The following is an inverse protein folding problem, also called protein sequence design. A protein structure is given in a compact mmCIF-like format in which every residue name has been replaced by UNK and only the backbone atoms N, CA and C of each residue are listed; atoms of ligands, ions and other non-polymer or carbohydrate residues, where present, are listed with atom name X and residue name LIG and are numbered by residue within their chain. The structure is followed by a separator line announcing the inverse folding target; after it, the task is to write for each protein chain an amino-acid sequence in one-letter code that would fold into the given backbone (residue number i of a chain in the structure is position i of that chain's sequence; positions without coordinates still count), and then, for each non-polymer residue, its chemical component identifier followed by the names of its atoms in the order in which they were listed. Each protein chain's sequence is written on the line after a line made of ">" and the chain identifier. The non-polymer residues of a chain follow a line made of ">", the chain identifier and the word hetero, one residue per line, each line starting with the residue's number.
data_IF_615067633584
#
_entry.id   IF_615067633584
#
_cell.length_a   1.000
_cell.length_b   1.000
_cell.length_c   1.000
_cell.angle_alpha   90.00
_cell.angle_beta   90.00
_cell.angle_gamma   90.00
#
_symmetry.space_group_name_H-M   'P 1'
#
loop_
_entity.id
_entity.type
_entity.pdbx_description
1 polymer ?
#
# COMPACT_ATOMS: atom_id res chain seq x y z
N UNK A 1 -5.55 -18.77 -49.87
CA UNK A 1 -5.90 -19.00 -47.72
C UNK A 1 -4.64 -19.03 -47.32
N UNK A 2 -3.80 -19.94 -47.51
CA UNK A 2 -2.86 -20.51 -46.64
C UNK A 2 -2.04 -19.27 -46.27
N UNK A 3 -1.34 -18.58 -47.62
CA UNK A 3 -0.73 -17.06 -47.39
C UNK A 3 -1.33 -16.35 -46.60
N UNK A 4 -1.82 -15.83 -46.54
CA UNK A 4 -3.22 -14.97 -45.88
C UNK A 4 -3.25 -14.96 -44.42
N UNK A 5 -2.87 -16.45 -43.91
CA UNK A 5 -2.87 -16.64 -42.74
C UNK A 5 -1.61 -16.71 -42.19
N UNK A 6 -0.60 -17.33 -43.04
CA UNK A 6 0.96 -17.31 -42.56
C UNK A 6 1.38 -15.02 -42.37
N UNK A 7 0.47 -14.53 -42.77
CA UNK A 7 0.93 -13.15 -42.95
C UNK A 7 0.09 -12.53 -41.64
N UNK A 8 -1.05 -12.79 -41.29
CA UNK A 8 -1.42 -12.38 -40.20
C UNK A 8 -1.48 -12.99 -38.60
N UNK A 9 -0.64 -14.52 -38.56
CA UNK A 9 0.01 -15.12 -37.50
C UNK A 9 1.24 -14.04 -37.66
N UNK A 10 2.16 -13.72 -38.12
CA UNK A 10 3.40 -13.30 -38.70
C UNK A 10 3.40 -11.79 -38.08
N UNK A 11 2.31 -11.16 -38.26
CA UNK A 11 1.98 -9.73 -38.04
C UNK A 11 1.46 -9.62 -36.41
N UNK A 12 0.60 -10.38 -36.00
CA UNK A 12 0.64 -10.72 -34.45
C UNK A 12 1.33 -11.07 -33.62
N UNK A 13 2.26 -11.72 -34.27
CA UNK A 13 3.08 -12.28 -33.17
C UNK A 13 4.25 -10.84 -33.55
N UNK A 14 4.66 -10.48 -34.71
CA UNK A 14 5.02 -8.85 -34.45
C UNK A 14 5.11 -7.66 -33.09
N UNK A 15 3.15 -7.83 -33.20
CA UNK A 15 2.86 -7.14 -32.28
C UNK A 15 3.09 -7.09 -31.18
N UNK A 16 2.65 -8.96 -30.60
CA UNK A 16 2.76 -9.48 -29.88
C UNK A 16 4.26 -9.27 -29.20
N UNK A 17 5.33 -9.04 -29.69
CA UNK A 17 6.80 -8.50 -29.77
C UNK A 17 7.00 -7.06 -28.97
N UNK A 18 6.45 -5.99 -29.85
CA UNK A 18 6.85 -5.10 -29.76
C UNK A 18 6.49 -4.01 -28.92
N UNK A 19 5.38 -4.97 -28.38
CA UNK A 19 4.17 -3.98 -27.06
C UNK A 19 4.92 -4.17 -26.09
N UNK A 20 5.31 -4.84 -25.40
CA UNK A 20 5.97 -5.52 -24.19
C UNK A 20 7.32 -3.84 -23.70
N UNK A 21 7.75 -3.83 -25.24
CA UNK A 21 9.06 -2.61 -24.55
C UNK A 21 8.38 -1.62 -24.70
N UNK A 22 7.22 -1.10 -25.69
CA UNK A 22 6.59 0.03 -25.10
C UNK A 22 5.52 0.49 -23.83
N UNK A 23 4.93 -0.69 -23.74
CA UNK A 23 4.56 -0.52 -22.34
C UNK A 23 5.46 -0.48 -21.30
N UNK A 24 6.46 -1.12 -21.11
CA UNK A 24 7.72 -0.77 -20.32
C UNK A 24 7.98 0.86 -19.89
N UNK A 25 8.03 1.58 -21.36
CA UNK A 25 8.49 2.64 -21.25
C UNK A 25 7.34 3.88 -20.38
N UNK A 26 5.88 3.08 -21.33
CA UNK A 26 5.05 4.32 -20.62
C UNK A 26 4.59 3.87 -19.28
N UNK A 27 4.78 2.63 -18.76
CA UNK A 27 4.93 1.95 -17.34
C UNK A 27 5.98 2.92 -16.60
N UNK A 28 6.82 2.87 -17.20
CA UNK A 28 7.90 3.70 -16.21
C UNK A 28 7.25 5.37 -16.07
N UNK A 29 7.34 5.74 -16.85
CA UNK A 29 6.87 7.34 -17.11
C UNK A 29 5.69 7.93 -15.79
N UNK A 30 5.03 6.70 -16.12
CA UNK A 30 3.85 6.74 -15.08
C UNK A 30 4.06 6.90 -13.66
N UNK A 31 4.87 5.47 -13.28
CA UNK A 31 5.85 5.21 -12.33
C UNK A 31 6.71 6.41 -11.71
N UNK A 32 6.92 7.26 -12.28
CA UNK A 32 7.76 8.41 -12.03
C UNK A 32 6.61 10.07 -11.52
N UNK A 33 6.12 9.86 -12.40
CA UNK A 33 4.76 10.75 -12.56
C UNK A 33 4.22 10.57 -11.09
N UNK A 34 3.74 9.24 -11.02
CA UNK A 34 3.10 8.70 -9.29
C UNK A 34 3.97 9.52 -8.41
N UNK A 35 5.29 8.76 -8.43
CA UNK A 35 6.15 9.37 -7.24
C UNK A 35 6.39 10.86 -7.06
N UNK A 36 6.41 11.41 -8.79
CA UNK A 36 6.93 12.92 -8.13
C UNK A 36 5.49 13.32 -7.49
N UNK A 37 4.20 13.11 -8.35
CA UNK A 37 3.00 13.33 -7.36
C UNK A 37 2.74 13.07 -6.18
N UNK A 38 2.96 11.74 -5.84
CA UNK A 38 3.02 11.26 -3.87
C UNK A 38 3.93 12.48 -3.28
N UNK A 39 4.94 12.92 -3.83
CA UNK A 39 6.10 13.65 -2.81
C UNK A 39 5.85 15.15 -3.38
N UNK A 40 4.97 16.01 -3.64
CA UNK A 40 4.30 16.61 -4.06
C UNK A 40 3.21 16.87 -3.02
N UNK A 41 2.78 15.98 -2.68
CA UNK A 41 1.49 15.93 -1.84
C UNK A 41 1.77 16.66 -0.41
N UNK A 42 2.97 16.23 0.12
CA UNK A 42 3.33 16.51 0.99
C UNK A 42 2.80 15.84 2.74
N UNK A 43 1.89 14.15 2.07
CA UNK A 43 2.07 13.06 3.33
C UNK A 43 3.21 12.57 2.92
N UNK A 44 3.54 12.20 2.26
CA UNK A 44 4.92 10.65 2.13
C UNK A 44 5.86 11.75 1.33
N UNK A 45 6.99 11.53 1.91
CA UNK A 45 8.32 11.86 0.78
C UNK A 45 8.45 10.56 0.21
N UNK A 46 8.39 10.26 -1.18
CA UNK A 46 8.31 9.30 -2.17
C UNK A 46 10.00 9.63 -2.96
N UNK A 47 10.39 8.55 -3.02
CA UNK A 47 12.00 8.42 -4.33
C UNK A 47 11.99 7.66 -5.23
N UNK A 48 11.95 7.41 -6.50
CA UNK A 48 12.47 6.54 -6.93
C UNK A 48 14.13 6.44 -7.21
N UNK A 49 14.93 5.56 -6.98
CA UNK A 49 15.95 4.85 -6.42
C UNK A 49 16.87 4.51 -7.76
N UNK A 50 16.11 3.32 -8.23
CA UNK A 50 16.59 2.91 -9.66
C UNK A 50 15.00 1.94 -10.45
N UNK A 51 15.30 2.37 -11.84
CA UNK A 51 14.26 1.60 -12.65
C UNK A 51 14.97 1.13 -13.65
N UNK A 52 15.21 -0.45 -13.34
CA UNK A 52 15.79 -1.67 -14.60
C UNK A 52 14.59 -1.70 -15.40
N UNK A 53 14.55 -1.04 -16.81
CA UNK A 53 12.89 -1.96 -17.77
C UNK A 53 13.50 -3.00 -18.59
N UNK A 54 13.16 -4.44 -18.12
CA UNK A 54 13.10 -5.40 -19.12
C UNK A 54 11.92 -5.62 -20.27
N UNK A 55 12.16 -6.59 -20.73
CA UNK A 55 11.41 -6.52 -21.89
C UNK A 55 9.74 -6.84 -21.80
N UNK A 56 9.27 -7.86 -20.91
CA UNK A 56 8.42 -8.18 -20.68
C UNK A 56 7.94 -8.15 -18.96
N UNK A 57 9.09 -7.55 -18.02
CA UNK A 57 9.11 -7.31 -16.42
C UNK A 57 10.31 -6.20 -16.50
N UNK A 58 9.53 -5.20 -15.72
CA UNK A 58 10.64 -4.13 -14.83
C UNK A 58 10.63 -4.32 -13.69
N UNK A 59 12.00 -3.80 -13.26
CA UNK A 59 11.80 -3.46 -11.55
C UNK A 59 12.32 -2.16 -11.40
N UNK A 60 11.43 -1.82 -9.91
CA UNK A 60 11.98 -0.78 -9.53
C UNK A 60 12.21 -0.26 -8.27
N UNK A 61 13.12 0.58 -7.07
CA UNK A 61 13.26 0.36 -6.21
C UNK A 61 12.68 2.04 -5.89
N UNK A 62 12.14 2.02 -4.65
CA UNK A 62 11.87 3.19 -4.08
C UNK A 62 12.00 3.20 -2.54
N UNK A 63 11.50 4.34 -2.41
CA UNK A 63 11.75 4.85 -0.80
C UNK A 63 10.91 5.47 -0.38
N UNK A 64 9.78 5.37 0.55
CA UNK A 64 8.64 6.01 1.26
C UNK A 64 9.18 6.43 2.52
N UNK A 65 9.03 7.57 3.03
CA UNK A 65 9.04 8.16 4.23
C UNK A 65 8.02 8.98 4.82
N UNK A 66 7.25 8.47 6.09
CA UNK A 66 6.16 10.30 6.48
C UNK A 66 7.29 11.58 5.99
N UNK A 67 6.23 12.61 5.92
CA UNK A 67 6.61 13.51 5.59
C UNK A 67 6.17 14.62 6.85
N UNK A 68 7.70 15.56 7.17
CA UNK A 68 7.57 15.99 8.78
C UNK A 68 6.26 16.36 9.39
N UNK A 69 5.98 17.48 8.47
CA UNK A 69 4.71 17.73 8.84
C UNK A 69 3.59 16.06 9.20
N UNK A 70 3.36 15.76 8.66
CA UNK A 70 2.81 14.05 8.96
C UNK A 70 3.12 13.53 10.35
N UNK A 71 4.79 13.32 10.31
CA UNK A 71 4.91 13.26 11.37
C UNK A 71 4.48 13.93 13.22
N UNK A 72 4.31 15.58 12.86
CA UNK A 72 4.35 16.25 13.54
C UNK A 72 3.18 16.22 14.19
N UNK A 73 1.92 15.94 13.54
CA UNK A 73 0.53 15.58 13.82
C UNK A 73 -0.07 14.27 14.54
N UNK A 74 0.66 13.35 13.60
CA UNK A 74 1.13 12.05 14.98
C UNK A 74 1.73 11.96 15.90
N UNK A 75 2.36 13.06 16.28
CA UNK A 75 3.27 13.47 17.55
C UNK A 75 2.20 14.12 18.10
N UNK A 76 1.83 15.05 18.06
CA UNK A 76 0.82 16.35 18.46
C UNK A 76 -0.83 14.85 19.09
N UNK A 77 -1.11 14.22 18.11
CA UNK A 77 -2.05 13.08 18.95
C UNK A 77 -1.90 12.03 19.40
N UNK A 78 -0.01 11.66 19.05
CA UNK A 78 0.14 10.83 20.62
C UNK A 78 0.14 11.10 21.54
N UNK A 79 0.77 12.36 22.21
CA UNK A 79 1.13 13.33 23.29
C UNK A 79 0.11 13.49 23.77
N UNK A 80 -1.35 13.71 23.07
CA UNK A 80 -2.83 14.05 23.52
C UNK A 80 -2.80 12.42 24.56
N UNK A 81 -3.13 11.11 23.43
CA UNK A 81 -3.15 10.09 23.96
C UNK A 81 -1.71 9.53 25.20
N UNK A 82 -0.93 10.00 25.21
CA UNK A 82 0.47 9.59 26.32
C UNK A 82 1.06 9.09 25.57
N UNK A 83 1.20 8.51 24.33
CA UNK A 83 2.02 7.58 23.91
C UNK A 83 3.56 8.76 23.81
N UNK A 84 4.29 8.09 23.74
CA UNK A 84 5.85 8.75 23.18
C UNK A 84 5.91 9.10 21.93
N UNK A 85 6.56 10.27 21.32
CA UNK A 85 6.82 10.76 20.38
C UNK A 85 7.16 10.16 19.18
N UNK A 86 6.72 9.47 18.21
CA UNK A 86 7.21 8.99 16.77
C UNK A 86 8.09 9.44 16.18
N UNK A 87 8.43 10.71 16.05
CA UNK A 87 9.96 11.60 15.67
C UNK A 87 11.01 11.17 15.77
N UNK A 88 11.48 10.15 16.86
CA UNK A 88 12.67 9.80 17.22
C UNK A 88 13.18 8.66 16.46
N UNK A 89 12.20 7.78 15.86
CA UNK A 89 12.49 6.46 15.15
C UNK A 89 12.21 6.63 13.79
N UNK A 90 11.23 7.16 13.44
CA UNK A 90 10.36 6.97 12.02
C UNK A 90 10.86 7.81 10.80
N UNK A 91 12.27 8.38 10.97
CA UNK A 91 13.40 8.89 9.71
C UNK A 91 13.37 7.91 8.52
N UNK A 92 13.15 6.74 9.15
CA UNK A 92 13.63 5.46 8.62
C UNK A 92 12.92 5.35 7.12
N UNK A 93 13.55 5.76 6.06
CA UNK A 93 13.19 5.08 4.96
C UNK A 93 12.09 3.82 4.12
N UNK A 94 10.97 3.56 4.31
CA UNK A 94 10.56 2.51 4.16
C UNK A 94 11.17 2.26 2.46
N UNK A 95 12.17 1.17 2.29
CA UNK A 95 12.37 0.58 0.87
C UNK A 95 11.70 -0.23 0.58
N UNK A 96 10.63 -0.23 -0.91
CA UNK A 96 10.05 -0.80 -1.84
C UNK A 96 10.32 -1.62 -2.87
N UNK A 97 10.33 -2.23 -3.08
CA UNK A 97 10.70 -3.18 -4.48
C UNK A 97 9.50 -3.44 -5.10
N UNK A 98 9.76 -3.27 -6.17
CA UNK A 98 8.28 -3.00 -7.53
C UNK A 98 8.75 -4.27 -8.64
N UNK A 99 7.88 -5.03 -8.47
CA UNK A 99 7.83 -5.70 -9.84
C UNK A 99 6.91 -5.45 -10.57
N UNK A 100 7.05 -5.43 -12.09
CA UNK A 100 5.90 -4.81 -12.71
C UNK A 100 5.84 -5.90 -14.24
N UNK A 101 5.32 -6.76 -14.06
CA UNK A 101 5.52 -7.42 -15.40
C UNK A 101 4.09 -6.83 -16.64
N UNK A 102 4.57 -6.58 -17.86
CA UNK A 102 4.33 -6.25 -19.28
C UNK A 102 3.64 -6.81 -20.14
N UNK A 103 2.49 -6.61 -21.22
CA UNK A 103 2.06 -6.95 -22.29
C UNK A 103 0.65 -8.21 -21.48
N UNK A 104 0.07 -8.62 -23.05
CA UNK A 104 -1.43 -9.00 -22.88
C UNK A 104 -1.53 -9.93 -22.12
N UNK A 105 0.30 -10.74 -21.89
CA UNK A 105 -0.24 -12.02 -20.73
C UNK A 105 1.25 -11.76 -20.00
N UNK A 106 0.71 -11.12 -18.67
CA UNK A 106 1.60 -10.55 -17.87
C UNK A 106 1.64 -12.15 -16.94
N UNK A 107 3.08 -12.92 -16.87
CA UNK A 107 3.19 -13.42 -15.73
C UNK A 107 3.89 -12.93 -14.76
N UNK A 108 3.62 -12.64 -13.63
CA UNK A 108 4.00 -12.46 -12.05
C UNK A 108 2.99 -12.97 -10.97
N UNK A 109 3.40 -13.44 -10.61
CA UNK A 109 2.29 -14.45 -9.15
C UNK A 109 0.82 -15.32 -9.84
N UNK A 110 1.21 -15.58 -10.87
CA UNK A 110 0.33 -16.24 -11.55
C UNK A 110 0.33 -15.32 -13.32
N UNK A 111 -0.55 -15.85 -14.20
CA UNK A 111 -1.07 -15.51 -15.24
C UNK A 111 -2.38 -14.41 -15.10
N UNK A 112 -2.24 -13.40 -15.93
CA UNK A 112 -3.15 -12.02 -16.08
C UNK A 112 -3.33 -11.64 -17.32
N UNK A 113 -4.26 -11.60 -17.71
CA UNK A 113 -4.72 -10.89 -19.56
C UNK A 113 -4.81 -9.35 -18.87
N UNK A 114 -4.02 -9.06 -19.50
CA UNK A 114 -4.03 -7.35 -19.13
C UNK A 114 -2.37 -6.63 -19.93
N UNK A 115 -2.87 -5.17 -19.42
CA UNK A 115 -1.50 -4.61 -19.68
C UNK A 115 -0.38 -4.27 -19.27
N UNK A 116 -0.82 -4.59 -17.49
CA UNK A 116 -0.05 -5.17 -16.60
C UNK A 116 -0.26 -5.30 -15.77
N UNK A 117 0.57 -6.23 -15.05
CA UNK A 117 0.37 -6.90 -13.56
C UNK A 117 1.66 -6.11 -12.62
N UNK A 118 1.32 -5.51 -11.60
CA UNK A 118 2.59 -5.30 -10.52
C UNK A 118 2.46 -5.80 -9.17
N UNK A 119 3.80 -6.01 -8.62
CA UNK A 119 3.53 -6.27 -7.00
C UNK A 119 4.07 -5.56 -6.03
N UNK A 120 4.16 -5.04 -5.06
CA UNK A 120 5.47 -4.01 -4.38
C UNK A 120 5.16 -4.86 -3.64
N UNK A 121 6.56 -4.88 -2.41
CA UNK A 121 6.74 -5.29 -0.90
C UNK A 121 8.04 -4.84 -0.45
N UNK A 122 7.97 -4.75 0.74
CA UNK A 122 9.01 -4.12 1.36
C UNK A 122 10.66 -4.87 0.93
N UNK A 123 11.40 -4.13 0.35
CA UNK A 123 12.77 -4.56 -0.33
C UNK A 123 13.64 -5.52 0.55
N UNK A 124 13.81 -6.97 0.75
CA UNK A 124 14.29 -7.78 1.81
C UNK A 124 15.74 -7.17 1.52
N UNK A 125 16.57 -6.89 0.70
CA UNK A 125 17.90 -6.59 0.09
C UNK A 125 18.40 -5.57 1.72
N UNK A 126 17.24 -4.74 2.27
CA UNK A 126 17.45 -3.95 3.33
C UNK A 126 17.67 -4.37 4.26
N UNK A 127 18.88 -4.14 5.07
CA UNK A 127 19.20 -5.02 6.29
C UNK A 127 18.57 -5.18 7.50
N UNK A 128 17.63 -5.12 7.50
CA UNK A 128 16.44 -4.96 8.44
C UNK A 128 15.92 -5.52 8.23
N UNK A 129 14.49 -5.58 6.91
CA UNK A 129 13.72 -6.10 6.54
C UNK A 129 13.33 -7.91 6.67
N UNK A 130 14.46 -8.13 6.14
CA UNK A 130 14.37 -9.87 5.92
C UNK A 130 14.53 -10.18 7.33
N UNK A 131 15.09 -9.76 8.04
CA UNK A 131 15.50 -10.51 9.70
C UNK A 131 14.07 -10.12 10.49
N UNK A 132 13.31 -8.91 10.28
CA UNK A 132 11.85 -8.28 10.70
C UNK A 132 11.14 -9.10 10.30
N UNK A 133 10.74 -9.69 9.26
CA UNK A 133 9.97 -10.62 8.69
C UNK A 133 10.01 -12.11 9.17
N UNK A 134 11.17 -12.73 9.31
CA UNK A 134 11.84 -13.71 9.91
C UNK A 134 11.27 -13.48 11.14
N UNK A 135 11.71 -12.77 11.97
CA UNK A 135 11.47 -12.35 13.64
C UNK A 135 9.76 -12.64 13.63
N UNK A 136 8.93 -12.26 12.76
CA UNK A 136 7.83 -12.04 12.96
C UNK A 136 7.11 -13.30 12.66
N UNK A 137 7.33 -13.83 11.74
CA UNK A 137 7.13 -15.00 10.73
C UNK A 137 5.86 -15.11 10.00
N UNK A 138 6.48 -13.90 9.71
CA UNK A 138 5.43 -13.54 8.57
C UNK A 138 6.50 -13.50 6.82
N UNK A 139 5.20 -14.04 5.58
CA UNK A 139 5.98 -13.85 4.36
C UNK A 139 6.44 -12.53 3.67
N UNK A 140 5.99 -11.15 4.42
CA UNK A 140 6.00 -9.64 4.09
C UNK A 140 5.42 -9.39 5.28
N UNK A 141 6.08 -7.94 5.27
CA UNK A 141 5.53 -6.92 6.34
C UNK A 141 4.63 -5.76 5.69
N UNK A 142 4.48 -5.86 4.18
CA UNK A 142 3.70 -5.16 3.16
C UNK A 142 3.42 -5.57 1.92
N UNK A 143 2.73 -6.03 1.63
CA UNK A 143 2.27 -6.48 0.22
C UNK A 143 1.16 -5.12 -0.53
N UNK A 144 0.95 -4.63 -1.86
CA UNK A 144 0.82 -4.00 -2.59
C UNK A 144 0.58 -4.97 -4.12
N UNK A 145 -0.48 -5.35 -4.53
CA UNK A 145 -0.94 -5.33 -5.77
C UNK A 145 -1.77 -4.60 -6.87
N UNK A 146 -1.21 -4.29 -7.61
CA UNK A 146 -2.11 -3.87 -9.20
C UNK A 146 -2.14 -4.57 -10.42
N UNK A 147 -3.53 -4.42 -11.08
CA UNK A 147 -3.36 -4.75 -12.55
C UNK A 147 -3.76 -3.70 -13.37
N UNK A 148 -4.10 -3.89 -14.74
CA UNK A 148 -4.51 -3.00 -15.48
C UNK A 148 -4.74 -3.47 -16.56
N UNK A 149 -6.47 -3.54 -16.89
CA UNK A 149 -6.99 -4.21 -17.89
C UNK A 149 -7.14 -3.97 -19.21
N UNK A 150 -7.38 -4.33 -20.24
CA UNK A 150 -6.81 -3.70 -21.94
C UNK A 150 -7.92 -2.73 -21.91
N UNK A 151 -8.96 -2.48 -21.20
CA UNK A 151 -10.47 -1.57 -21.20
C UNK A 151 -9.52 -0.12 -20.31
N UNK A 152 -8.22 -0.25 -19.85
CA UNK A 152 -7.80 0.85 -18.80
C UNK A 152 -7.53 1.24 -17.18
N UNK A 153 -9.04 0.20 -17.06
CA UNK A 153 -8.86 -0.15 -15.46
C UNK A 153 -7.82 -0.71 -14.83
N UNK A 154 -7.98 -0.01 -13.88
CA UNK A 154 -6.82 -0.40 -12.79
C UNK A 154 -7.63 -1.07 -11.41
N UNK A 155 -7.11 -2.05 -11.25
CA UNK A 155 -7.64 -2.83 -10.33
C UNK A 155 -6.04 -2.87 -9.04
N UNK A 156 -6.61 -3.07 -7.51
CA UNK A 156 -5.34 -2.84 -6.81
C UNK A 156 -5.64 -3.25 -5.23
N UNK A 157 -5.10 -4.24 -4.88
CA UNK A 157 -4.92 -4.65 -3.25
C UNK A 157 -3.68 -4.36 -2.58
N UNK A 158 -3.72 -4.11 -1.10
CA UNK A 158 -2.85 -4.26 -0.59
C UNK A 158 -3.12 -4.52 0.96
N UNK A 159 -1.83 -5.28 1.54
CA UNK A 159 -2.18 -5.71 3.00
C UNK A 159 -0.71 -6.14 3.86
N UNK A 160 -1.23 -5.63 4.96
CA UNK A 160 -0.48 -5.52 6.37
C UNK A 160 -1.02 -6.88 6.90
N UNK A 161 0.08 -7.86 7.14
CA UNK A 161 -0.32 -9.07 7.99
C UNK A 161 -0.10 -8.72 9.52
N UNK A 162 -0.95 -9.83 10.07
CA UNK A 162 -1.46 -9.38 11.51
C UNK A 162 0.21 -9.77 12.11
N UNK A 163 0.83 -9.12 13.03
CA UNK A 163 1.84 -9.36 13.82
C UNK A 163 1.87 -8.96 15.13
N UNK A 164 2.05 -9.73 16.13
CA UNK A 164 2.74 -9.88 17.68
C UNK A 164 3.82 -9.53 18.65
N UNK A 165 3.74 -8.32 19.01
CA UNK A 165 5.59 -8.20 19.29
C UNK A 165 4.88 -7.67 20.96
N UNK A 166 6.26 -8.63 21.40
CA UNK A 166 6.37 -7.87 22.63
C UNK A 166 7.90 -7.37 22.50
N UNK A 167 7.56 -6.17 23.50
CA UNK A 167 9.55 -5.62 23.76
C UNK A 167 9.64 -4.58 25.12
N UNK A 168 10.03 -4.71 25.79
CA UNK A 168 10.41 -3.89 26.94
C UNK A 168 9.17 -3.80 27.61
N UNK A 169 8.34 -4.37 28.13
CA UNK A 169 7.16 -4.33 28.56
C UNK A 169 5.96 -4.13 27.89
N UNK A 170 6.18 -3.73 26.83
CA UNK A 170 5.06 -3.12 25.81
C UNK A 170 4.46 -4.20 24.63
N UNK A 171 3.46 -5.19 25.07
CA UNK A 171 2.31 -5.66 23.90
C UNK A 171 2.02 -4.60 22.92
N UNK A 172 2.60 -5.32 21.47
CA UNK A 172 1.49 -4.36 20.32
C UNK A 172 0.87 -6.07 19.50
N UNK A 173 -0.32 -5.86 19.44
CA UNK A 173 -1.28 -7.28 18.63
C UNK A 173 -2.02 -5.87 17.88
N UNK A 174 -1.07 -6.08 16.18
CA UNK A 174 -1.74 -5.87 15.15
C UNK A 174 -2.29 -7.08 14.63
N UNK A 175 -3.95 -6.68 14.19
CA UNK A 175 -4.72 -8.22 13.55
C UNK A 175 -4.56 -8.26 12.09
N UNK A 176 -4.10 -7.39 11.89
CA UNK A 176 -4.10 -6.85 10.21
C UNK A 176 -5.16 -5.63 9.55
N UNK A 177 -4.07 -5.13 8.65
CA UNK A 177 -4.92 -4.44 7.44
C UNK A 177 -5.02 -4.64 5.79
N UNK A 178 -6.14 -4.28 5.09
CA UNK A 178 -6.05 -4.20 3.96
C UNK A 178 -7.05 -3.06 3.19
N UNK A 179 -6.48 -2.83 2.22
CA UNK A 179 -7.24 -2.04 1.15
C UNK A 179 -7.50 -2.64 -0.51
N UNK A 180 -8.69 -2.69 -0.91
CA UNK A 180 -9.16 -2.99 -2.43
C UNK A 180 -10.03 -2.06 -2.81
N UNK A 181 -9.30 -1.76 -4.50
CA UNK A 181 -9.71 -0.74 -4.76
C UNK A 181 -9.47 -0.60 -6.19
N UNK A 182 -10.13 0.00 -7.42
CA UNK A 182 -10.16 0.39 -8.77
C UNK A 182 -10.13 1.97 -8.92
N UNK A 183 -9.66 2.08 -10.46
CA UNK A 183 -9.74 2.97 -10.97
C UNK A 183 -10.42 2.95 -11.91
N UNK A 184 -11.50 3.72 -12.04
CA UNK A 184 -12.33 3.94 -13.88
C UNK A 184 -12.62 5.22 -14.06
N UNK A 185 -11.85 5.42 -14.85
CA UNK A 185 -11.64 6.34 -15.81
C UNK A 185 -10.71 7.36 -14.54
N UNK A 186 -11.14 8.21 -14.13
CA UNK A 186 -11.25 9.07 -12.73
C UNK A 186 -11.57 8.92 -11.72
N UNK A 187 -12.57 8.16 -11.61
CA UNK A 187 -13.50 7.41 -10.48
C UNK A 187 -12.77 6.53 -9.53
N UNK A 188 -12.55 6.66 -8.52
CA UNK A 188 -11.70 5.89 -7.46
C UNK A 188 -12.97 5.10 -6.53
N UNK A 189 -13.15 4.26 -6.30
CA UNK A 189 -13.24 2.88 -5.71
C UNK A 189 -12.99 1.96 -4.45
N UNK A 190 -12.95 2.16 -3.77
CA UNK A 190 -11.65 1.32 -2.14
C UNK A 190 -12.44 1.36 -1.36
N UNK A 191 -12.37 -0.21 -0.57
CA UNK A 191 -12.94 -0.30 0.54
C UNK A 191 -11.54 -0.58 1.49
N UNK A 192 -11.26 -0.13 2.79
CA UNK A 192 -10.13 -0.15 3.38
C UNK A 192 -10.96 -0.78 4.76
N UNK A 193 -9.80 -1.60 5.48
CA UNK A 193 -10.13 -2.56 6.98
C UNK A 193 -8.81 -2.57 7.18
N UNK A 194 -8.55 -1.81 8.98
CA UNK A 194 -8.50 -2.51 10.10
C UNK A 194 -8.89 -3.35 10.98
N UNK A 195 -8.26 -4.40 10.97
CA UNK A 195 -9.21 -5.58 11.67
C UNK A 195 -8.41 -5.72 12.95
N UNK A 196 -7.73 -5.24 13.80
CA UNK A 196 -7.54 -4.74 14.95
C UNK A 196 -5.77 -4.59 15.25
N UNK A 197 -5.72 -2.91 16.16
CA UNK A 197 -4.46 -2.66 16.66
C UNK A 197 -4.75 -2.27 17.94
N UNK A 198 -3.90 -3.37 19.26
CA UNK A 198 -3.75 -3.41 20.62
C UNK A 198 -2.30 -2.88 20.97
N UNK A 199 -2.73 -2.11 21.95
CA UNK A 199 -1.21 -1.75 22.32
C UNK A 199 -1.08 -1.69 24.31
N UNK A 200 -0.40 -2.85 24.48
CA UNK A 200 -0.74 -2.68 26.00
C UNK A 200 0.51 -2.63 26.72
N UNK A 201 0.89 -1.71 27.64
CA UNK A 201 1.81 -1.38 28.32
C UNK A 201 1.78 -1.27 29.81
N UNK A 202 2.55 -1.08 30.76
CA UNK A 202 2.46 -0.65 32.35
C UNK A 202 1.49 0.46 32.65
N UNK A 203 1.20 1.40 31.64
CA UNK A 203 0.18 2.81 32.10
C UNK A 203 -1.24 2.67 31.71
N UNK A 204 -1.19 1.70 30.78
CA UNK A 204 -2.77 1.13 30.40
C UNK A 204 -3.21 0.28 29.13
N UNK A 205 -3.89 0.41 28.36
CA UNK A 205 -4.11 -0.46 27.07
C UNK A 205 -4.95 0.67 26.12
N UNK A 206 -4.70 0.80 24.75
CA UNK A 206 -5.20 1.05 23.59
C UNK A 206 -5.84 0.44 23.36
N UNK A 207 -6.96 -0.01 22.62
CA UNK A 207 -7.60 -0.65 21.55
C UNK A 207 -8.41 -0.27 20.46
N UNK A 208 -7.99 -0.12 19.65
CA UNK A 208 -8.75 0.19 18.36
C UNK A 208 -8.90 -1.79 17.31
N UNK A 209 -10.90 -1.71 17.33
CA UNK A 209 -10.85 -3.06 15.95
C UNK A 209 -11.91 -2.29 14.90
N UNK A 210 -12.10 -3.34 14.12
CA UNK A 210 -12.93 -3.62 12.76
C UNK A 210 -13.65 -1.93 12.64
N UNK A 211 -12.74 -1.26 12.09
CA UNK A 211 -12.49 0.04 11.48
C UNK A 211 -12.49 -0.20 10.01
N UNK A 212 -13.58 0.56 9.21
CA UNK A 212 -13.59 0.10 7.82
C UNK A 212 -13.92 1.20 7.14
N UNK A 213 -13.42 1.80 6.02
CA UNK A 213 -13.76 3.25 4.98
C UNK A 213 -13.92 2.95 4.00
N UNK A 214 -14.96 2.86 3.57
CA UNK A 214 -15.25 2.95 2.11
C UNK A 214 -15.34 4.59 1.11
N UNK A 215 -14.64 4.26 0.08
CA UNK A 215 -14.21 6.01 -0.83
C UNK A 215 -14.84 5.61 -1.73
N UNK A 216 -16.16 6.47 -2.53
CA UNK A 216 -16.43 6.81 -3.86
C UNK A 216 -15.79 7.95 -4.46
N UNK A 217 -15.11 8.17 -5.32
CA UNK A 217 -14.36 9.55 -5.01
C UNK A 217 -14.34 9.97 -6.42
N UNK A 218 -14.53 11.12 -7.57
CA UNK A 218 -14.38 11.41 -8.95
C UNK A 218 -12.65 12.10 -8.30
N UNK A 219 -11.80 11.42 -8.94
CA UNK A 219 -10.64 12.45 -8.50
C UNK A 219 -10.64 13.80 -10.21
N UNK A 220 -11.23 14.39 -9.19
CA UNK A 220 -11.33 16.10 -10.24
C UNK A 220 -9.87 16.60 -10.41
N UNK A 221 -9.56 17.66 -10.84
CA UNK A 221 -8.34 18.84 -10.95
C UNK A 221 -8.73 19.90 -10.30
N UNK A 222 -9.72 20.18 -9.34
CA UNK A 222 -9.98 20.85 -8.28
C UNK A 222 -10.06 20.24 -7.04
N UNK A 223 -9.17 20.96 -5.95
CA UNK A 223 -8.96 20.00 -4.56
C UNK A 223 -10.21 19.49 -3.93
N UNK A 224 -11.32 19.60 -4.01
CA UNK A 224 -12.76 19.30 -3.83
C UNK A 224 -13.16 17.81 -4.59
N UNK A 225 -12.54 16.77 -4.50
CA UNK A 225 -13.27 15.37 -5.34
C UNK A 225 -14.51 15.11 -4.66
N UNK A 226 -15.27 15.47 -5.58
CA UNK A 226 -16.80 14.54 -5.73
C UNK A 226 -17.34 13.66 -5.28
N UNK A 227 -17.74 12.97 -4.07
CA UNK A 227 -18.00 11.72 -3.77
C UNK A 227 -18.15 11.36 -2.43
N UNK A 228 -18.57 10.09 -2.14
CA UNK A 228 -18.97 9.42 -1.05
C UNK A 228 -17.96 8.94 -0.20
N UNK A 229 -17.50 9.21 1.14
CA UNK A 229 -16.38 8.57 2.14
C UNK A 229 -17.07 8.25 3.09
N UNK A 230 -16.95 6.72 4.05
CA UNK A 230 -18.34 6.16 5.35
C UNK A 230 -16.90 5.81 5.86
N UNK A 231 -16.61 6.05 7.24
CA UNK A 231 -15.78 5.82 8.00
C UNK A 231 -17.15 5.41 9.27
N UNK A 232 -16.17 3.82 9.70
CA UNK A 232 -16.95 2.82 11.06
C UNK A 232 -16.02 2.19 11.77
N UNK A 233 -16.10 2.63 13.37
CA UNK A 233 -15.51 1.93 14.06
C UNK A 233 -15.89 0.84 14.79
N UNK A 234 -15.74 -0.14 14.88
CA UNK A 234 -16.46 -1.50 15.70
C UNK A 234 -16.24 -0.96 16.90
N UNK A 235 -15.20 -0.71 17.43
CA UNK A 235 -14.79 -0.80 18.98
C UNK A 235 -13.36 0.65 18.89
N UNK A 236 -13.18 1.60 20.23
CA UNK A 236 -12.10 2.03 20.45
C UNK A 236 -12.40 2.23 22.01
N UNK A 237 -11.22 1.45 22.75
CA UNK A 237 -11.17 1.58 23.83
C UNK A 237 -9.62 2.05 24.59
N UNK A 238 -9.86 2.72 25.45
CA UNK A 238 -8.35 3.11 26.69
C UNK A 238 -8.83 2.89 28.10
N UNK A 239 -7.81 2.29 28.32
CA UNK A 239 -7.61 1.92 29.32
C UNK A 239 -6.41 2.04 30.30
N UNK A 240 -6.67 3.20 31.49
CA UNK A 240 -5.52 3.64 32.21
C UNK A 240 -5.30 2.85 33.56
N UNK A 241 -4.31 2.29 33.51
CA UNK A 241 -4.01 1.49 34.48
C UNK A 241 -3.97 1.88 36.05
N UNK A 242 -3.57 3.21 36.46
CA UNK A 242 -3.43 4.34 37.32
C UNK A 242 -5.81 4.28 37.69
N UNK A 243 -6.15 4.00 37.06
CA UNK A 243 -7.99 4.47 37.37
C UNK A 243 -8.65 3.08 37.77
N UNK A 244 -8.00 1.69 37.48
CA UNK A 244 -8.18 0.37 37.52
C UNK A 244 -8.79 -0.22 36.26
N UNK A 245 -8.96 -1.41 36.40
CA UNK A 245 -9.17 -2.28 34.92
C UNK A 245 -10.64 -1.73 34.33
N UNK A 246 -11.37 -0.69 34.53
CA UNK A 246 -12.21 -0.27 33.38
C UNK A 246 -12.04 0.65 32.62
N UNK A 247 -12.41 0.77 31.61
CA UNK A 247 -11.83 1.65 30.50
C UNK A 247 -12.48 3.00 30.54
N UNK A 248 -11.39 3.88 30.74
CA UNK A 248 -11.58 5.51 30.44
C UNK A 248 -12.21 6.28 29.48
N UNK A 249 -12.03 5.21 28.40
CA UNK A 249 -12.71 5.43 27.10
C UNK A 249 -13.45 4.28 26.74
N UNK A 250 -14.72 3.73 26.38
CA UNK A 250 -14.99 2.62 25.83
C UNK A 250 -16.59 3.20 24.46
N UNK A 251 -15.92 3.22 23.46
CA UNK A 251 -16.89 3.34 22.42
C UNK A 251 -17.31 2.52 21.31
N UNK A 252 -18.53 2.16 21.12
CA UNK A 252 -18.70 1.04 20.34
C UNK A 252 -19.44 1.46 19.18
N UNK A 253 -19.43 0.99 17.67
CA UNK A 253 -20.29 1.09 16.54
C UNK A 253 -20.36 2.50 16.29
N UNK A 254 -19.03 3.52 16.36
CA UNK A 254 -18.78 5.01 16.02
C UNK A 254 -18.83 4.93 14.67
#
# INVERSE_FOLDING_TARGET
>A
MKKVAIFVVAAVALLLLALPPVLGMLTESQVRARITALDASGVLKASLRTYERGWFRSRARMSFALAPQTIAKLDELGAALGLPPLSADLDRRAPIALEIAHGPLAVLDGVYFGWSKMVARLDTRARNVASLEQNLGVPYLFEFRGRTGFAGGVSFDASLPPVDIEAAGVHITFSGAGIDGKFVGQRLVSDSRLDGFTLTSPPGAFTIRNVRAATDVELGSSNAAPGDAKLSIGQLSIVDAARGPDPVLDATNV
#
